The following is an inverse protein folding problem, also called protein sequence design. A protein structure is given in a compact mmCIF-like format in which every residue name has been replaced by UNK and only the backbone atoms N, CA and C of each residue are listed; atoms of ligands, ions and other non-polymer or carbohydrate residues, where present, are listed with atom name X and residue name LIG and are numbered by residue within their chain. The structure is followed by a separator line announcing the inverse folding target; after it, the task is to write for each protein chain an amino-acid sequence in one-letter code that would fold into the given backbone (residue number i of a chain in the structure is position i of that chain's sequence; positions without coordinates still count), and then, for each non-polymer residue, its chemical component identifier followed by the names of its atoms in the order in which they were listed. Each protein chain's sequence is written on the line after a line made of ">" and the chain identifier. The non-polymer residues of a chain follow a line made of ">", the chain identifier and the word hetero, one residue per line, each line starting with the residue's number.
data_IF_833186596393
#
_entry.id   IF_833186596393
#
_cell.length_a   1.000
_cell.length_b   1.000
_cell.length_c   1.000
_cell.angle_alpha   90.00
_cell.angle_beta   90.00
_cell.angle_gamma   90.00
#
_symmetry.space_group_name_H-M   'P 1'
#
loop_
_entity.id
_entity.type
_entity.pdbx_description
1 polymer ?
#
# COMPACT_ATOMS: atom_id res chain seq x y z
N UNK A 1 -15.57 21.72 -14.72
CA UNK A 1 -14.50 20.50 -14.68
C UNK A 1 -14.63 19.40 -15.13
N UNK A 2 -14.83 18.60 -16.22
CA UNK A 2 -14.99 17.43 -16.46
C UNK A 2 -14.67 16.31 -15.03
N UNK A 3 -15.77 15.32 -15.01
CA UNK A 3 -15.44 14.69 -13.36
C UNK A 3 -14.37 13.39 -14.13
N UNK A 4 -13.56 12.86 -12.83
CA UNK A 4 -12.86 11.97 -13.60
C UNK A 4 -13.46 11.33 -13.62
N UNK A 5 -13.00 10.32 -14.82
CA UNK A 5 -13.83 8.88 -15.04
C UNK A 5 -13.62 7.95 -13.52
N UNK A 6 -14.91 7.23 -13.27
CA UNK A 6 -14.96 6.45 -12.17
C UNK A 6 -13.80 5.22 -12.45
N UNK A 7 -13.00 4.67 -11.71
CA UNK A 7 -12.12 3.36 -11.87
C UNK A 7 -13.04 2.26 -11.94
N UNK A 8 -13.11 1.84 -12.91
CA UNK A 8 -13.87 -0.02 -13.19
C UNK A 8 -13.41 -1.00 -12.31
N UNK A 9 -14.15 -1.67 -12.41
CA UNK A 9 -13.45 -3.16 -11.09
C UNK A 9 -12.43 -3.64 -11.58
N UNK A 10 -12.26 -3.96 -12.60
CA UNK A 10 -10.98 -4.40 -13.31
C UNK A 10 -9.58 -3.49 -12.40
N UNK A 11 -9.84 -2.32 -12.85
CA UNK A 11 -8.51 -1.32 -12.88
C UNK A 11 -8.65 -1.09 -11.00
N UNK A 12 -9.24 -1.64 -10.15
CA UNK A 12 -9.68 -1.31 -8.95
C UNK A 12 -8.93 -3.18 -8.46
N UNK A 13 -8.98 -4.30 -9.10
CA UNK A 13 -8.67 -5.44 -8.62
C UNK A 13 -7.23 -5.82 -8.90
N UNK A 14 -6.61 -4.63 -10.47
CA UNK A 14 -5.17 -5.36 -11.02
C UNK A 14 -4.42 -3.81 -9.83
N UNK A 15 -4.70 -2.96 -9.70
CA UNK A 15 -4.51 -2.20 -8.51
C UNK A 15 -3.93 -2.77 -6.86
N UNK A 16 -5.13 -3.56 -6.36
CA UNK A 16 -5.17 -4.11 -4.92
C UNK A 16 -4.35 -5.50 -5.29
N UNK A 17 -4.25 -6.17 -6.33
CA UNK A 17 -3.00 -7.55 -6.68
C UNK A 17 -2.00 -7.14 -6.58
N UNK A 18 -1.77 -5.59 -7.25
CA UNK A 18 -0.46 -5.25 -7.81
C UNK A 18 0.15 -4.83 -6.43
N UNK A 19 -0.55 -4.23 -5.39
CA UNK A 19 0.05 -4.01 -4.09
C UNK A 19 -0.05 -4.91 -3.76
N UNK A 20 -0.89 -6.43 -3.27
CA UNK A 20 -0.84 -7.42 -2.40
C UNK A 20 0.69 -8.06 -3.18
N UNK A 21 1.01 -7.70 -3.90
CA UNK A 21 2.55 -8.65 -4.57
C UNK A 21 3.83 -8.05 -3.66
N UNK A 22 3.33 -6.88 -3.75
CA UNK A 22 4.11 -6.20 -3.30
C UNK A 22 4.51 -6.25 -1.34
N UNK A 23 3.33 -6.30 -0.53
CA UNK A 23 3.16 -6.70 0.69
C UNK A 23 3.62 -8.06 0.85
N UNK A 24 2.93 -9.08 -0.01
CA UNK A 24 3.67 -10.64 0.10
C UNK A 24 5.20 -10.60 -0.17
N UNK A 25 5.33 -10.28 -0.99
CA UNK A 25 7.22 -10.06 -0.89
C UNK A 25 7.80 -9.43 0.40
N UNK A 26 7.17 -8.96 0.70
CA UNK A 26 7.66 -8.31 2.15
C UNK A 26 7.76 -8.63 2.91
N UNK A 27 6.40 -9.41 3.24
CA UNK A 27 6.31 -10.35 4.41
C UNK A 27 7.06 -12.06 4.17
N UNK A 28 7.52 -12.20 2.89
CA UNK A 28 8.43 -13.46 2.31
C UNK A 28 9.62 -13.13 2.94
N UNK A 29 10.35 -11.96 2.39
CA UNK A 29 11.55 -11.74 3.10
C UNK A 29 11.92 -11.14 4.81
N UNK A 30 10.63 -10.91 5.39
CA UNK A 30 10.40 -10.79 6.42
C UNK A 30 10.63 -12.20 7.37
N UNK A 31 9.80 -12.82 6.90
CA UNK A 31 10.19 -14.70 7.15
C UNK A 31 11.54 -15.26 7.12
N UNK A 32 12.13 -15.09 6.12
CA UNK A 32 13.31 -15.67 5.38
C UNK A 32 14.37 -15.09 6.46
N UNK A 33 14.07 -13.99 6.59
CA UNK A 33 15.28 -12.93 7.43
C UNK A 33 14.72 -13.13 9.01
N UNK A 34 13.93 -13.71 9.76
CA UNK A 34 13.27 -13.13 11.01
C UNK A 34 12.76 -11.96 11.02
N UNK A 35 12.29 -11.21 10.29
CA UNK A 35 12.51 -9.60 10.54
C UNK A 35 13.74 -8.37 9.87
N UNK A 36 14.60 -9.12 10.15
CA UNK A 36 15.88 -8.44 9.54
C UNK A 36 15.86 -7.67 8.41
N UNK A 37 15.76 -8.35 7.22
CA UNK A 37 15.77 -7.61 6.10
C UNK A 37 14.98 -6.02 6.03
N UNK A 38 15.85 -5.27 5.30
CA UNK A 38 15.90 -4.20 5.23
C UNK A 38 14.66 -3.67 3.87
N UNK A 39 14.05 -4.35 3.37
CA UNK A 39 12.94 -4.35 2.13
C UNK A 39 11.72 -4.77 3.07
N UNK A 40 11.34 -5.43 3.86
CA UNK A 40 10.90 -5.40 5.30
C UNK A 40 10.34 -4.80 5.87
N UNK A 41 11.39 -4.41 6.81
CA UNK A 41 11.32 -3.23 7.75
C UNK A 41 11.15 -1.72 7.29
N UNK A 42 11.43 -1.46 6.02
CA UNK A 42 11.32 -0.21 5.31
C UNK A 42 9.22 -0.68 4.82
N UNK A 43 9.15 -1.43 4.12
CA UNK A 43 7.69 -2.20 4.36
C UNK A 43 7.16 -1.61 5.10
N UNK A 44 7.01 -2.25 6.44
CA UNK A 44 6.46 -2.35 7.65
C UNK A 44 6.18 -1.38 8.01
N UNK A 45 7.35 -0.23 8.22
CA UNK A 45 7.55 1.33 8.87
C UNK A 45 6.68 1.91 7.57
N UNK A 46 6.67 1.85 6.23
CA UNK A 46 5.52 2.67 5.37
C UNK A 46 4.02 1.90 5.48
N UNK A 47 3.57 0.70 5.96
CA UNK A 47 2.64 0.69 6.17
C UNK A 47 1.79 1.38 7.63
N UNK A 48 2.49 1.47 8.46
CA UNK A 48 2.14 1.79 9.47
C UNK A 48 2.01 3.28 9.19
N UNK A 49 2.87 4.15 8.59
CA UNK A 49 3.00 5.61 8.04
C UNK A 49 1.26 5.68 6.89
N UNK A 50 1.03 5.12 6.55
CA UNK A 50 0.21 4.80 5.47
C UNK A 50 -1.16 4.83 6.37
N UNK A 51 -1.24 4.20 7.33
CA UNK A 51 -2.37 5.00 8.32
C UNK A 51 -3.08 5.72 9.05
N UNK A 52 -1.64 6.51 9.58
CA UNK A 52 -1.58 8.33 9.77
C UNK A 52 -1.70 8.66 8.58
N UNK A 53 -1.58 8.32 7.55
CA UNK A 53 -1.82 9.61 6.30
C UNK A 53 -3.49 9.53 5.87
N UNK A 54 -3.84 8.26 6.37
CA UNK A 54 -5.16 8.35 5.88
C UNK A 54 -6.30 9.28 6.74
N UNK A 55 -5.45 9.25 7.95
CA UNK A 55 -6.29 10.12 8.87
C UNK A 55 -5.81 12.10 9.20
N UNK A 56 -4.61 12.06 8.60
CA UNK A 56 -4.38 13.35 8.10
C UNK A 56 -4.78 13.71 7.20
N UNK A 57 -5.02 13.01 6.16
CA UNK A 57 -6.06 13.49 4.68
C UNK A 57 -7.36 13.66 5.03
N UNK A 58 -8.05 13.15 5.87
CA UNK A 58 -9.29 12.39 6.75
C UNK A 58 -9.74 14.17 7.64
N UNK A 59 -8.65 14.72 8.35
CA UNK A 59 -8.75 15.69 9.24
C UNK A 59 -8.59 17.11 8.64
N UNK A 60 -7.71 17.12 7.12
CA UNK A 60 -7.50 18.09 6.92
C UNK A 60 -8.95 18.36 5.70
N UNK A 61 -9.22 17.03 5.36
CA UNK A 61 -10.52 17.51 4.36
C UNK A 61 -11.51 17.52 5.19
N UNK A 62 -11.77 17.25 6.26
CA UNK A 62 -12.94 16.99 6.83
C UNK A 62 -14.05 16.05 6.75
N UNK A 63 -13.18 15.18 5.87
CA UNK A 63 -13.96 14.33 4.83
C UNK A 63 -13.65 12.80 5.22
N UNK A 64 -14.29 12.06 4.47
CA UNK A 64 -13.83 10.18 4.64
C UNK A 64 -13.01 9.54 3.72
N UNK A 65 -12.15 9.47 4.39
CA UNK A 65 -11.21 8.47 3.33
C UNK A 65 -11.41 6.96 3.55
N UNK A 66 -10.93 5.89 2.71
CA UNK A 66 -10.96 5.13 2.50
C UNK A 66 -10.45 4.11 3.42
N UNK A 67 -9.41 5.03 4.17
CA UNK A 67 -8.51 4.42 5.60
C UNK A 67 -9.08 4.90 6.67
N UNK A 68 -9.86 5.42 6.78
CA UNK A 68 -9.70 6.41 7.96
C UNK A 68 -10.67 5.37 9.34
N UNK A 69 -11.48 4.39 8.66
CA UNK A 69 -11.79 3.37 10.02
C UNK A 69 -10.29 2.59 10.30
N UNK A 70 -9.80 1.72 8.77
CA UNK A 70 -9.72 0.60 9.47
C UNK A 70 -7.58 1.54 9.85
N UNK A 71 -7.48 2.41 9.36
CA UNK A 71 -6.36 2.84 9.82
C UNK A 71 -6.13 2.77 11.66
N UNK A 72 -7.06 3.35 12.13
CA UNK A 72 -6.94 3.39 13.87
C UNK A 72 -7.66 2.20 14.37
N UNK A 73 -8.11 1.12 13.78
CA UNK A 73 -8.84 -0.26 14.02
C UNK A 73 -8.01 -1.27 13.76
N UNK A 74 -7.48 -1.10 12.59
CA UNK A 74 -6.24 -2.21 11.89
C UNK A 74 -4.98 -2.16 11.69
N UNK A 75 -4.64 -0.96 10.73
CA UNK A 75 -3.41 -0.34 10.46
C UNK A 75 -2.27 -0.26 11.69
N UNK A 76 -2.81 0.69 12.38
CA UNK A 76 -1.65 0.94 13.54
C UNK A 76 -1.73 0.46 14.59
N UNK A 77 -2.77 -0.40 15.00
CA UNK A 77 -2.76 -1.76 16.57
C UNK A 77 -1.88 -2.74 15.38
N UNK A 78 -1.61 -3.15 14.07
CA UNK A 78 -0.94 -4.51 14.21
C UNK A 78 0.38 -3.90 13.85
N UNK A 79 0.34 -2.83 13.33
CA UNK A 79 1.97 -1.77 13.16
C UNK A 79 2.84 -1.94 14.54
N UNK A 80 1.75 -1.47 15.47
CA UNK A 80 2.34 -1.44 16.35
C UNK A 80 2.68 -2.37 16.85
N UNK A 81 2.01 -3.65 17.37
CA UNK A 81 2.17 -4.92 17.80
C UNK A 81 3.37 -5.60 17.26
N UNK A 82 3.36 -5.47 15.68
CA UNK A 82 4.22 -6.31 14.64
C UNK A 82 5.74 -5.41 15.02
N UNK A 83 6.06 -4.18 15.09
CA UNK A 83 7.52 -3.81 15.93
C UNK A 83 7.64 -4.03 17.51
N UNK A 84 6.72 -4.11 17.79
CA UNK A 84 6.93 -4.88 19.47
C UNK A 84 7.34 -6.06 19.51
N UNK A 85 6.90 -6.79 18.53
CA UNK A 85 7.33 -8.51 18.58
C UNK A 85 8.49 -8.42 17.89
N UNK A 86 9.00 -7.47 16.72
CA UNK A 86 10.03 -7.57 16.00
C UNK A 86 10.87 -7.43 17.13
N UNK A 87 10.93 -5.98 17.97
CA UNK A 87 12.25 -5.98 19.02
C UNK A 87 12.29 -7.18 20.03
N UNK A 88 11.60 -7.59 20.73
CA UNK A 88 11.52 -8.25 21.61
C UNK A 88 12.29 -9.54 21.22
N UNK A 89 12.06 -10.25 20.02
CA UNK A 89 12.78 -11.14 19.27
C UNK A 89 14.45 -10.62 18.64
N UNK A 90 14.58 -9.40 19.17
CA UNK A 90 15.97 -8.81 18.90
C UNK A 90 16.08 -8.39 17.25
N UNK A 91 15.01 -8.41 16.69
CA UNK A 91 14.70 -7.25 15.13
C UNK A 91 14.31 -6.70 15.43
N UNK A 92 14.66 -5.59 16.05
CA UNK A 92 14.43 -4.17 16.24
C UNK A 92 14.82 -3.66 14.87
N UNK A 93 13.11 -3.05 14.58
CA UNK A 93 13.29 -2.11 13.43
C UNK A 93 14.27 -0.99 13.13
N UNK A 94 14.80 -0.75 11.93
CA UNK A 94 15.84 0.54 11.83
C UNK A 94 15.32 1.03 10.21
N UNK A 95 14.24 1.80 9.90
CA UNK A 95 13.64 1.93 8.82
C UNK A 95 14.76 2.83 7.62
N UNK A 96 15.22 2.88 6.99
CA UNK A 96 15.44 4.02 6.11
C UNK A 96 14.36 4.66 5.69
N UNK A 97 14.33 5.62 6.41
CA UNK A 97 12.95 6.47 5.47
C UNK A 97 12.97 6.98 4.37
N UNK A 98 14.05 7.56 3.82
CA UNK A 98 14.14 7.70 2.19
C UNK A 98 13.50 6.56 1.47
N UNK A 99 14.09 5.47 1.76
CA UNK A 99 13.47 4.70 0.61
C UNK A 99 12.19 3.84 1.31
N UNK A 100 12.15 3.93 2.34
CA UNK A 100 10.74 3.59 2.91
C UNK A 100 9.48 4.25 2.52
N UNK A 101 9.73 5.85 2.30
CA UNK A 101 8.69 6.25 1.50
C UNK A 101 8.68 6.40 -0.38
N UNK A 102 9.69 6.19 -1.02
CA UNK A 102 10.08 5.47 -2.11
C UNK A 102 9.38 4.52 -2.01
N UNK A 103 9.65 3.52 -1.53
CA UNK A 103 8.70 2.21 -1.68
C UNK A 103 7.25 2.33 -1.47
N UNK A 104 6.55 3.60 -0.78
CA UNK A 104 5.21 3.57 -0.54
C UNK A 104 4.79 4.68 -1.46
N UNK A 105 5.39 5.46 -2.13
CA UNK A 105 4.91 6.12 -3.78
C UNK A 105 5.24 5.73 -4.66
N UNK A 106 6.42 4.74 -4.88
CA UNK A 106 6.50 3.24 -5.69
C UNK A 106 5.46 2.63 -6.19
N UNK A 107 4.87 2.01 -5.26
CA UNK A 107 3.95 1.11 -4.93
C UNK A 107 2.58 2.09 -5.25
N UNK A 108 2.31 3.25 -4.72
CA UNK A 108 0.89 3.50 -4.98
C UNK A 108 1.19 3.79 -6.47
N UNK A 109 2.06 4.59 -6.61
CA UNK A 109 1.48 5.18 -8.45
C UNK A 109 2.24 3.58 -8.88
N UNK A 110 2.91 2.99 -9.37
CA UNK A 110 3.01 1.04 -9.55
C UNK A 110 1.28 0.56 -9.94
N UNK A 111 1.19 0.52 -8.41
CA UNK A 111 -0.37 -0.12 -8.19
C UNK A 111 -1.59 0.81 -9.31
N UNK A 112 -1.68 1.89 -9.24
CA UNK A 112 -2.98 2.74 -9.92
C UNK A 112 -2.34 2.63 -11.59
N UNK A 113 -0.97 2.77 -12.18
CA UNK A 113 -0.81 2.58 -13.35
C UNK A 113 -0.90 1.56 -14.06
N UNK A 114 -0.69 0.49 -13.19
CA UNK A 114 -1.07 -1.05 -14.00
C UNK A 114 -2.47 -1.10 -14.42
N UNK A 115 -3.28 -0.77 -12.97
CA UNK A 115 -4.58 -0.75 -13.09
C UNK A 115 -5.24 0.12 -14.18
N UNK A 116 -4.73 1.44 -14.04
CA UNK A 116 -5.61 2.31 -15.61
C UNK A 116 -4.83 1.65 -16.75
N UNK A 117 -3.88 1.11 -17.54
CA UNK A 117 -3.53 0.12 -18.24
C UNK A 117 -4.63 -0.75 -18.58
N UNK A 118 -4.40 -1.96 -17.77
CA UNK A 118 -5.45 -2.86 -17.46
C UNK A 118 -6.91 -2.29 -17.80
N UNK A 119 -7.38 -1.59 -17.80
CA UNK A 119 -8.69 -1.20 -18.06
C UNK A 119 -8.63 -0.12 -19.30
N UNK A 120 -7.56 -0.04 -19.86
CA UNK A 120 -7.55 0.76 -21.15
C UNK A 120 -7.37 -0.29 -22.72
N UNK A 121 -6.85 -1.20 -22.11
CA UNK A 121 -6.34 -2.19 -22.52
C UNK A 121 -7.91 -3.24 -23.26
N UNK A 122 -8.77 -3.52 -22.28
CA UNK A 122 -9.91 -3.91 -21.88
C UNK A 122 -11.07 -3.23 -22.99
N UNK A 123 -10.88 -1.82 -22.82
CA UNK A 123 -11.67 -0.94 -23.70
C UNK A 123 -11.31 -1.26 -25.12
N UNK A 124 -9.93 -0.85 -25.26
CA UNK A 124 -9.54 -1.11 -27.01
C UNK A 124 -9.82 -2.28 -27.41
N UNK A 125 -9.49 -3.58 -26.51
CA UNK A 125 -9.85 -4.80 -27.20
C UNK A 125 -11.92 -5.25 -27.69
N UNK A 126 -12.73 -4.40 -26.77
CA UNK A 126 -13.80 -4.37 -26.92
C UNK A 126 -14.06 -3.23 -28.48
N UNK A 127 -13.42 -2.21 -28.52
CA UNK A 127 -13.89 -1.55 -29.66
C UNK A 127 -13.41 -2.09 -31.13
N UNK A 128 -12.28 -3.19 -31.02
CA UNK A 128 -11.46 -3.79 -31.80
C UNK A 128 -12.48 -4.44 -32.76
N UNK A 129 -13.73 -5.16 -31.57
CA UNK A 129 -14.83 -6.03 -32.43
C UNK A 129 -15.93 -5.77 -32.33
N UNK A 130 -16.24 -4.39 -32.47
CA UNK A 130 -17.61 -4.01 -32.96
C UNK A 130 -17.37 -2.90 -34.21
#
# INVERSE_FOLDING_TARGET
>A
MPTPPVPDQLQVNVAVAAMGTVVAAAAVQGVRTGGRSQFFQDSLWAFGMRGFGHLALSALTRGYTTGVLTAPTVVIPFWWWATRTLETAGATQRPRHGRAVALLLGALVGAHTLGQLASRSRLGWAGARG
#
